data_IF_846488886697
#
_entry.id   IF_846488886697
#
_cell.length_a   1.000
_cell.length_b   1.000
_cell.length_c   1.000
_cell.angle_alpha   90.00
_cell.angle_beta   90.00
_cell.angle_gamma   90.00
#
_symmetry.space_group_name_H-M   'P 1'
#
loop_
_entity.id
_entity.type
_entity.pdbx_description
1 polymer ?
#
# COMPACT_ATOMS: atom_id res chain seq x y z
N UNK A 1 -39.68 4.28 16.87
CA UNK A 1 -37.96 3.84 16.67
C UNK A 1 -37.69 2.67 16.95
N UNK A 2 -38.46 1.37 18.42
CA UNK A 2 -38.06 0.36 18.61
C UNK A 2 -38.09 -0.70 17.91
N UNK A 3 -39.52 -0.56 16.63
CA UNK A 3 -39.68 -1.95 16.21
C UNK A 3 -39.14 -2.47 15.31
N UNK A 4 -38.50 -0.98 14.18
CA UNK A 4 -37.75 -1.70 13.39
C UNK A 4 -36.11 -2.65 13.16
N UNK A 5 -35.55 -2.10 14.29
CA UNK A 5 -34.50 -2.82 15.01
C UNK A 5 -34.85 -4.00 15.05
N UNK A 6 -35.37 -4.42 15.86
CA UNK A 6 -36.05 -6.02 16.00
C UNK A 6 -36.71 -6.41 15.01
N UNK A 7 -37.24 -5.78 14.25
CA UNK A 7 -37.84 -6.73 12.85
C UNK A 7 -36.21 -7.38 12.12
N UNK A 8 -35.35 -6.26 11.83
CA UNK A 8 -34.02 -6.56 11.19
C UNK A 8 -33.53 -7.56 11.76
N UNK A 9 -32.92 -7.08 13.29
CA UNK A 9 -32.76 -8.34 14.30
C UNK A 9 -33.15 -9.96 13.85
N UNK A 10 -34.43 -10.01 14.01
CA UNK A 10 -35.27 -11.31 14.04
C UNK A 10 -34.88 -11.83 12.74
N UNK A 11 -34.15 -11.10 11.76
CA UNK A 11 -34.45 -11.73 9.90
C UNK A 11 -32.98 -11.85 9.79
N UNK A 12 -31.64 -11.08 10.64
CA UNK A 12 -30.11 -11.15 10.30
C UNK A 12 -29.91 -11.94 11.23
N UNK A 13 -30.30 -12.19 12.81
CA UNK A 13 -29.54 -12.97 13.45
C UNK A 13 -29.28 -14.86 13.18
N UNK A 14 -30.49 -14.91 12.62
CA UNK A 14 -30.87 -16.65 12.44
C UNK A 14 -29.89 -17.12 10.99
N UNK A 15 -29.59 -16.20 10.44
CA UNK A 15 -28.37 -16.39 9.33
C UNK A 15 -27.41 -16.35 9.54
N UNK A 16 -26.86 -15.87 10.82
CA UNK A 16 -25.47 -15.85 11.21
C UNK A 16 -25.15 -16.42 12.39
N UNK A 17 -25.13 -17.60 12.92
CA UNK A 17 -24.38 -18.40 14.26
C UNK A 17 -22.88 -18.86 13.90
N UNK A 18 -22.53 -17.89 14.73
CA UNK A 18 -21.00 -18.08 14.65
C UNK A 18 -20.19 -18.50 16.19
N UNK A 19 -19.64 -19.57 16.29
CA UNK A 19 -18.68 -20.15 17.40
C UNK A 19 -17.25 -19.86 17.02
N UNK A 20 -17.00 -18.71 17.29
CA UNK A 20 -16.09 -17.94 17.14
C UNK A 20 -15.45 -16.91 18.89
N UNK A 21 -15.37 -17.16 19.77
CA UNK A 21 -15.44 -16.73 21.19
C UNK A 21 -14.38 -15.90 21.04
N UNK A 22 -12.97 -16.35 21.17
CA UNK A 22 -11.61 -15.69 20.57
C UNK A 22 -11.63 -14.47 19.95
N UNK A 23 -12.43 -14.67 18.85
CA UNK A 23 -12.00 -13.31 17.91
C UNK A 23 -13.47 -12.25 18.11
N UNK A 24 -14.71 -12.78 18.66
CA UNK A 24 -15.32 -11.82 19.29
C UNK A 24 -14.91 -11.23 20.71
N UNK A 25 -14.34 -11.92 21.36
CA UNK A 25 -13.19 -11.02 22.08
C UNK A 25 -11.97 -10.44 21.62
N UNK A 26 -11.27 -10.77 20.71
CA UNK A 26 -10.63 -9.32 19.97
C UNK A 26 -10.95 -8.05 19.51
N UNK A 27 -12.42 -8.14 18.79
CA UNK A 27 -13.40 -7.69 18.40
C UNK A 27 -13.86 -6.32 19.36
N UNK A 28 -14.20 -7.17 20.47
CA UNK A 28 -14.47 -6.00 21.60
C UNK A 28 -13.31 -5.27 21.77
N UNK A 29 -11.83 -5.58 21.88
CA UNK A 29 -11.20 -4.98 22.56
C UNK A 29 -10.62 -3.44 21.58
N UNK A 30 -10.56 -4.56 20.07
CA UNK A 30 -10.59 -3.12 19.02
C UNK A 30 -11.69 -2.87 18.92
N UNK A 31 -12.48 -2.49 19.23
CA UNK A 31 -13.61 -1.35 19.71
C UNK A 31 -13.66 -0.93 20.54
N UNK A 32 -13.09 -1.35 21.55
CA UNK A 32 -12.65 -0.20 23.30
C UNK A 32 -11.87 1.13 22.63
N UNK A 33 -10.55 0.17 21.54
CA UNK A 33 -9.94 0.87 20.82
C UNK A 33 -9.95 2.32 19.67
N UNK A 34 -11.16 1.68 19.24
CA UNK A 34 -11.19 2.84 17.96
C UNK A 34 -12.35 3.48 18.53
N UNK A 35 -12.78 3.80 19.86
CA UNK A 35 -13.32 4.50 20.60
C UNK A 35 -12.44 5.96 21.25
N UNK A 36 -11.48 5.72 21.49
CA UNK A 36 -10.69 6.80 21.86
C UNK A 36 -10.18 7.98 21.57
N UNK A 37 -9.67 8.92 21.51
CA UNK A 37 -9.42 10.29 21.03
C UNK A 37 -8.61 9.82 20.68
N UNK A 38 -7.42 9.27 20.50
CA UNK A 38 -6.15 8.95 20.09
C UNK A 38 -5.89 8.18 18.53
N UNK A 39 -7.37 7.73 18.93
CA UNK A 39 -7.60 6.89 17.47
C UNK A 39 -8.24 7.64 16.40
N UNK A 40 -9.23 8.53 16.96
CA UNK A 40 -9.41 10.05 16.37
C UNK A 40 -8.29 10.29 15.62
N UNK A 41 -7.43 10.84 16.50
CA UNK A 41 -6.47 11.42 15.99
C UNK A 41 -5.32 10.47 14.81
N UNK A 42 -5.39 9.41 15.11
CA UNK A 42 -4.43 8.57 14.10
C UNK A 42 -5.22 8.48 12.85
N UNK A 43 -6.53 8.17 13.11
CA UNK A 43 -7.44 8.32 11.70
C UNK A 43 -7.52 9.56 10.67
N UNK A 44 -7.29 10.76 11.37
CA UNK A 44 -6.78 11.89 10.80
C UNK A 44 -5.53 12.05 9.99
N UNK A 45 -4.62 11.35 10.96
CA UNK A 45 -3.26 11.26 10.64
C UNK A 45 -2.70 10.69 9.42
N UNK A 46 -3.95 9.32 8.88
CA UNK A 46 -3.62 8.93 8.00
C UNK A 46 -3.88 9.43 6.89
N UNK A 47 -5.16 9.83 7.02
CA UNK A 47 -5.71 10.42 6.07
C UNK A 47 -4.65 11.64 5.39
N UNK A 48 -4.58 12.37 6.37
CA UNK A 48 -2.78 13.61 5.97
C UNK A 48 -2.06 13.02 5.12
N UNK A 49 -1.58 11.34 5.82
CA UNK A 49 -0.44 10.91 4.99
C UNK A 49 -0.86 10.53 3.83
N UNK A 50 -2.26 9.80 3.34
CA UNK A 50 -2.60 9.93 1.90
C UNK A 50 -2.60 10.79 0.93
N UNK A 51 -3.19 11.66 1.34
CA UNK A 51 -3.31 12.98 1.03
C UNK A 51 -1.70 13.48 0.34
N UNK A 52 -0.78 13.60 1.33
CA UNK A 52 0.50 13.24 1.10
C UNK A 52 1.11 13.01 0.30
N UNK A 53 1.29 11.60 0.55
CA UNK A 53 1.58 10.85 -0.78
C UNK A 53 0.96 10.79 -1.86
N UNK A 54 -0.36 11.00 -2.73
CA UNK A 54 -0.53 11.56 -3.24
C UNK A 54 -0.03 12.94 -4.09
N UNK A 55 -0.44 13.74 -3.21
CA UNK A 55 0.45 14.85 -3.92
C UNK A 55 2.06 14.85 -4.11
N UNK A 56 2.81 14.08 -3.30
CA UNK A 56 4.46 13.80 -4.15
C UNK A 56 4.28 12.99 -4.99
N UNK A 57 3.63 11.88 -5.29
CA UNK A 57 3.28 11.00 -6.53
C UNK A 57 3.43 12.11 -7.51
N UNK A 58 2.06 12.69 -7.59
CA UNK A 58 1.49 13.84 -8.78
C UNK A 58 2.71 14.87 -9.07
N UNK A 59 3.59 15.53 -7.70
CA UNK A 59 4.55 15.99 -8.01
C UNK A 59 5.55 15.30 -9.37
N UNK A 60 5.88 13.98 -8.76
CA UNK A 60 6.90 13.21 -9.81
C UNK A 60 6.33 12.96 -10.77
N UNK A 61 5.08 13.26 -11.22
CA UNK A 61 4.93 13.10 -12.63
C UNK A 61 3.73 11.75 -12.61
N UNK A 62 3.61 11.16 -11.33
CA UNK A 62 2.35 10.01 -11.68
C UNK A 62 1.06 9.95 -11.39
N UNK A 63 0.21 9.71 -12.37
CA UNK A 63 -1.43 9.68 -12.52
C UNK A 63 -2.02 9.53 -10.94
N UNK A 64 -2.41 10.26 -9.91
CA UNK A 64 -3.26 9.44 -9.24
C UNK A 64 -4.74 9.31 -9.93
N UNK A 65 -5.45 7.92 -9.86
CA UNK A 65 -6.91 7.88 -10.32
C UNK A 65 -7.89 8.80 -9.19
N UNK A 66 -8.79 9.37 -9.92
CA UNK A 66 -9.42 10.55 -9.39
C UNK A 66 -8.74 12.01 -9.13
N UNK A 67 -7.39 11.93 -9.29
CA UNK A 67 -7.00 12.89 -9.36
C UNK A 67 -6.30 13.46 -7.50
N UNK A 68 -6.09 12.47 -6.90
CA UNK A 68 -5.81 12.62 -5.40
C UNK A 68 -6.48 11.23 -4.95
N UNK A 69 -6.86 11.49 -3.50
CA UNK A 69 -7.38 10.92 -2.78
C UNK A 69 -8.03 11.65 -1.71
N UNK A 70 -9.49 10.94 -0.92
CA UNK A 70 -10.12 11.40 0.16
C UNK A 70 -10.10 10.65 1.23
N UNK A 71 -9.59 9.27 1.13
CA UNK A 71 -9.55 8.18 2.08
C UNK A 71 -7.90 8.00 2.49
N UNK A 72 -7.60 6.62 2.98
CA UNK A 72 -6.38 6.20 3.23
C UNK A 72 -5.48 5.21 2.50
N UNK A 73 -5.67 5.58 1.20
CA UNK A 73 -5.08 4.91 -0.39
C UNK A 73 -5.26 5.91 -1.13
N UNK A 74 -4.00 5.80 -2.25
CA UNK A 74 -3.22 5.86 -3.49
C UNK A 74 -4.04 5.00 -4.06
N UNK A 75 -4.29 5.66 -5.33
CA UNK A 75 -4.76 4.34 -6.38
C UNK A 75 -3.73 5.09 -7.76
N UNK A 76 -2.76 4.60 -8.16
CA UNK A 76 -1.85 5.13 -9.47
C UNK A 76 -1.89 4.48 -10.55
N UNK A 77 -2.14 5.18 -11.66
CA UNK A 77 -1.87 4.60 -13.01
C UNK A 77 -0.59 4.84 -13.31
N UNK A 78 0.06 3.94 -14.17
CA UNK A 78 1.56 3.87 -14.63
C UNK A 78 1.38 3.35 -16.00
N UNK A 79 0.06 3.53 -16.70
CA UNK A 79 0.38 3.28 -18.00
C UNK A 79 0.71 4.69 -18.81
N UNK A 80 1.07 6.07 -18.48
CA UNK A 80 1.02 7.01 -18.41
C UNK A 80 2.80 6.86 -18.78
N UNK A 81 3.28 5.80 -17.70
CA UNK A 81 4.86 5.98 -17.49
C UNK A 81 5.25 4.60 -18.66
N UNK A 82 4.08 3.91 -19.25
CA UNK A 82 4.74 2.80 -20.48
C UNK A 82 4.87 1.89 -19.21
N UNK A 83 5.23 2.12 -17.66
CA UNK A 83 4.72 0.66 -16.84
C UNK A 83 4.04 -0.06 -16.85
N UNK A 84 3.55 -1.42 -16.16
CA UNK A 84 2.29 -1.79 -15.63
C UNK A 84 2.45 -2.20 -14.08
N UNK A 85 1.19 -2.40 -13.52
CA UNK A 85 1.56 -2.87 -12.33
C UNK A 85 2.65 -4.26 -12.22
N UNK A 86 2.27 -4.82 -12.86
CA UNK A 86 3.25 -6.66 -12.52
C UNK A 86 4.59 -6.27 -12.41
N UNK A 87 5.41 -5.42 -13.24
CA UNK A 87 6.89 -4.68 -13.14
C UNK A 87 7.16 -3.98 -12.29
N UNK A 88 5.96 -3.23 -11.32
CA UNK A 88 6.00 -2.26 -10.47
C UNK A 88 6.13 -2.76 -9.04
N UNK A 89 5.14 -3.88 -9.07
CA UNK A 89 5.16 -4.05 -7.85
C UNK A 89 6.24 -5.69 -7.88
N UNK A 90 6.47 -6.12 -8.61
CA UNK A 90 8.23 -6.84 -8.05
C UNK A 90 9.46 -6.55 -7.94
N UNK A 91 9.32 -5.17 -8.41
CA UNK A 91 10.70 -4.26 -8.13
C UNK A 91 10.52 -3.51 -6.94
N UNK A 92 9.26 -2.87 -6.53
CA UNK A 92 9.10 -2.20 -5.20
C UNK A 92 8.67 -3.92 -4.31
N UNK A 93 8.81 -5.05 -4.13
CA UNK A 93 8.23 -5.94 -3.47
C UNK A 93 10.28 -6.21 -3.06
N UNK A 94 10.92 -6.54 -4.11
CA UNK A 94 12.60 -6.83 -4.18
C UNK A 94 13.31 -5.45 -3.32
N UNK A 95 12.12 -4.28 -3.17
CA UNK A 95 13.34 -3.46 -2.67
C UNK A 95 12.45 -3.18 -1.05
N UNK A 96 11.80 -4.00 -0.29
CA UNK A 96 10.94 -4.54 0.95
C UNK A 96 9.94 -3.50 0.74
N UNK A 97 9.43 -2.98 -0.11
CA UNK A 97 8.00 -2.17 -0.11
C UNK A 97 7.01 -3.24 -0.71
N UNK A 98 6.05 -3.27 0.03
CA UNK A 98 4.96 -4.10 -0.48
C UNK A 98 3.77 -3.26 -0.67
N UNK A 99 3.37 -3.56 -1.93
CA UNK A 99 2.45 -2.91 -2.51
C UNK A 99 1.32 -3.80 -3.05
N UNK A 100 0.38 -3.53 -3.57
CA UNK A 100 -0.35 -4.30 -5.09
C UNK A 100 -0.65 -3.65 -5.94
N UNK A 101 -0.63 -4.83 -6.84
CA UNK A 101 -0.85 -4.28 -8.40
C UNK A 101 -2.53 -4.26 -8.67
N UNK A 102 -3.23 -3.11 -9.13
CA UNK A 102 -4.47 -2.88 -9.29
C UNK A 102 -4.95 -2.35 -10.54
N UNK A 103 -5.89 -3.38 -11.18
CA UNK A 103 -6.60 -2.48 -12.24
C UNK A 103 -6.52 -0.94 -12.26
N UNK A 104 -6.75 -0.16 -13.07
CA UNK A 104 -6.99 0.85 -13.30
C UNK A 104 -8.04 1.00 -14.71
N UNK A 105 -8.72 2.55 -14.61
CA UNK A 105 -10.04 2.90 -15.65
C UNK A 105 -9.14 2.74 -16.67
N UNK A 106 -9.52 1.81 -17.97
CA UNK A 106 -9.88 1.70 -19.29
C UNK A 106 -8.17 0.37 -19.13
N UNK A 107 -7.95 -0.24 -18.29
CA UNK A 107 -7.65 -1.65 -18.40
C UNK A 107 -8.41 -2.88 -19.48
N UNK A 108 -7.90 -3.17 -20.31
CA UNK A 108 -8.19 -4.28 -20.98
C UNK A 108 -8.69 -5.82 -20.51
N UNK A 109 -7.59 -5.83 -19.39
CA UNK A 109 -7.30 -7.35 -19.03
C UNK A 109 -7.43 -7.61 -17.65
N UNK A 110 -8.21 -7.89 -16.89
CA UNK A 110 -7.55 -7.84 -15.27
C UNK A 110 -6.09 -8.81 -14.92
N UNK A 111 -5.57 -9.26 -15.67
CA UNK A 111 -4.60 -10.15 -15.10
C UNK A 111 -3.53 -9.43 -15.46
N UNK A 112 -3.44 -8.14 -16.38
CA UNK A 112 -2.51 -7.25 -16.60
C UNK A 112 -2.46 -6.07 -15.98
N UNK A 113 -2.85 -5.48 -15.05
CA UNK A 113 -3.39 -3.97 -14.23
C UNK A 113 -2.16 -3.12 -14.52
N UNK A 114 -2.96 -1.75 -15.25
CA UNK A 114 -2.05 -0.76 -15.66
C UNK A 114 -1.42 -0.06 -14.22
N UNK A 115 -2.10 -0.41 -12.79
CA UNK A 115 -1.84 0.41 -11.78
C UNK A 115 -1.38 0.05 -10.42
N UNK A 116 -1.12 0.19 -9.63
CA UNK A 116 -0.64 0.01 -8.16
C UNK A 116 -1.61 0.81 -6.89
N UNK A 117 -1.88 0.21 -5.85
CA UNK A 117 -2.91 0.55 -4.73
C UNK A 117 -1.93 0.81 -3.41
N UNK A 118 -1.67 1.69 -3.16
CA UNK A 118 -0.63 2.22 -1.89
C UNK A 118 -1.80 2.58 -0.80
N UNK A 119 -1.63 2.09 0.20
CA UNK A 119 -2.04 2.84 1.56
C UNK A 119 -1.11 3.21 2.64
N UNK A 120 -1.90 4.04 3.49
CA UNK A 120 -0.87 4.79 4.80
C UNK A 120 -1.62 4.19 6.15
N UNK A 121 -2.25 3.07 6.21
CA UNK A 121 -2.91 2.83 7.68
C UNK A 121 -1.78 2.33 8.39
N UNK A 122 -1.21 1.18 7.66
CA UNK A 122 0.32 0.61 8.22
C UNK A 122 1.12 1.38 8.46
N UNK A 123 1.66 2.53 7.61
CA UNK A 123 3.01 3.10 8.05
C UNK A 123 2.30 3.94 9.17
N UNK A 124 1.24 4.40 9.44
CA UNK A 124 1.05 5.85 10.31
C UNK A 124 0.94 4.92 11.46
N UNK A 125 0.36 3.24 11.75
CA UNK A 125 0.38 2.78 12.86
C UNK A 125 2.01 2.88 13.73
N UNK A 126 2.56 2.92 12.57
CA UNK A 126 4.09 2.79 13.23
C UNK A 126 4.58 4.30 13.82
N UNK A 127 3.95 5.22 13.49
CA UNK A 127 4.12 6.76 13.96
C UNK A 127 4.61 7.37 13.11
N UNK A 128 4.52 7.10 11.64
CA UNK A 128 5.13 7.88 10.52
C UNK A 128 3.96 8.61 10.57
N UNK A 129 4.50 10.30 9.76
CA UNK A 129 3.97 11.73 9.56
C UNK A 129 4.25 11.91 8.20
N UNK A 130 3.89 12.91 7.65
CA UNK A 130 4.12 13.62 6.41
C UNK A 130 5.33 13.66 5.95
N UNK A 131 5.97 14.20 6.53
CA UNK A 131 7.55 14.18 6.09
C UNK A 131 8.11 12.98 5.97
N UNK A 132 7.88 12.04 6.65
CA UNK A 132 8.16 10.28 6.44
C UNK A 132 7.56 10.53 5.14
N UNK A 133 6.61 10.36 4.86
CA UNK A 133 5.03 9.96 3.43
C UNK A 133 6.32 10.48 2.33
N UNK A 134 7.10 11.99 2.66
CA UNK A 134 7.73 12.33 1.42
C UNK A 134 8.86 11.21 0.87
N UNK A 135 9.13 10.76 2.16
CA UNK A 135 10.56 9.96 1.72
C UNK A 135 10.32 8.93 1.36
N UNK A 136 9.05 8.17 1.56
CA UNK A 136 8.24 6.97 0.84
C UNK A 136 7.93 6.80 -0.58
N UNK A 137 7.38 8.11 -0.98
CA UNK A 137 7.06 8.44 -2.41
C UNK A 137 8.42 8.75 -3.59
N UNK A 138 9.35 8.88 -2.40
CA UNK A 138 11.27 8.97 -2.95
C UNK A 138 11.27 7.69 -3.50
N UNK A 139 11.08 6.86 -1.89
CA UNK A 139 11.94 5.55 -2.35
C UNK A 139 10.90 4.52 -3.48
N UNK A 140 9.39 5.15 -3.68
CA UNK A 140 8.66 4.43 -4.47
C UNK A 140 9.15 5.16 -5.68
N UNK A 141 9.32 6.51 -5.91
CA UNK A 141 9.97 6.75 -7.37
C UNK A 141 11.07 6.25 -7.84
N UNK A 142 12.38 5.81 -7.27
CA UNK A 142 13.66 5.34 -6.87
C UNK A 142 13.09 3.91 -7.35
N UNK A 143 12.28 3.24 -7.28
CA UNK A 143 11.54 1.47 -7.06
C UNK A 143 11.44 1.82 -8.71
N UNK A 144 10.35 2.22 -9.44
CA UNK A 144 9.52 2.78 -10.45
C UNK A 144 10.58 3.56 -11.98
N UNK A 145 11.81 3.94 -11.57
CA UNK A 145 12.60 4.30 -12.35
C UNK A 145 13.45 3.69 -12.89
N UNK A 146 13.97 2.58 -11.71
CA UNK A 146 14.68 1.44 -11.60
C UNK A 146 13.68 0.21 -12.61
N UNK A 147 12.44 0.04 -12.73
CA UNK A 147 11.36 -1.08 -12.90
C UNK A 147 11.39 -0.43 -14.52
N UNK A 148 11.38 0.78 -14.87
CA UNK A 148 11.44 1.37 -16.22
C UNK A 148 12.37 0.92 -16.51
N UNK A 149 13.96 1.42 -15.92
CA UNK A 149 15.01 0.77 -16.91
C UNK A 149 15.12 -0.09 -17.43
N UNK A 150 14.92 -1.47 -16.39
CA UNK A 150 15.18 -2.40 -16.12
C UNK A 150 13.91 -3.00 -17.44
N UNK A 151 12.78 -2.35 -17.58
CA UNK A 151 12.13 -2.58 -18.64
C UNK A 151 12.63 -2.28 -19.84
N UNK A 152 12.92 -0.99 -20.28
CA UNK A 152 13.73 -0.84 -21.32
C UNK A 152 15.05 -1.83 -22.03
N UNK A 153 15.74 -2.10 -20.52
CA UNK A 153 16.51 -2.93 -21.64
C UNK A 153 16.47 -4.73 -20.77
N UNK A 154 15.19 -5.09 -20.96
CA UNK A 154 14.56 -6.60 -20.99
C UNK A 154 13.91 -7.03 -21.83
N UNK A 155 13.72 -8.24 -22.18
CA UNK A 155 12.94 -8.85 -23.55
C UNK A 155 11.44 -8.54 -23.47
N UNK A 156 10.51 -8.79 -24.17
CA UNK A 156 9.16 -8.52 -23.86
C UNK A 156 8.19 -8.82 -23.16
N UNK A 157 8.56 -9.85 -22.45
CA UNK A 157 7.90 -10.92 -21.56
C UNK A 157 7.59 -10.32 -20.15
N UNK A 158 7.26 -10.73 -19.10
CA UNK A 158 7.40 -10.32 -17.93
C UNK A 158 8.52 -11.60 -17.29
N UNK A 159 8.52 -12.51 -18.03
CA UNK A 159 9.95 -13.79 -17.56
C UNK A 159 11.10 -13.21 -18.17
N UNK A 160 11.33 -12.35 -18.70
CA UNK A 160 12.31 -11.86 -19.62
C UNK A 160 12.68 -10.21 -17.95
N UNK A 161 11.72 -9.93 -17.38
CA UNK A 161 12.12 -8.67 -17.24
C UNK A 161 12.25 -9.19 -15.19
N UNK A 162 11.76 -10.60 -15.06
CA UNK A 162 11.91 -11.12 -13.66
C UNK A 162 13.53 -11.79 -13.82
N UNK A 163 14.09 -12.24 -15.04
CA UNK A 163 14.93 -12.59 -15.35
C UNK A 163 15.99 -12.00 -14.87
N UNK A 164 16.16 -10.63 -16.10
CA UNK A 164 16.93 -9.65 -15.64
C UNK A 164 17.06 -8.76 -14.62
N UNK A 165 16.14 -8.66 -13.52
CA UNK A 165 16.20 -8.56 -12.11
C UNK A 165 17.05 -9.52 -11.05
N UNK A 166 17.12 -10.92 -11.26
CA UNK A 166 17.93 -11.57 -10.54
C UNK A 166 18.85 -12.00 -11.14
N UNK A 167 19.33 -11.93 -12.27
CA UNK A 167 20.22 -12.01 -13.00
C UNK A 167 21.45 -11.38 -13.38
N UNK A 168 20.91 -10.09 -13.70
CA UNK A 168 21.75 -8.79 -14.03
C UNK A 168 22.79 -8.57 -12.77
N UNK A 169 24.01 -8.49 -12.83
CA UNK A 169 24.71 -7.68 -11.25
C UNK A 169 24.21 -6.66 -11.12
N UNK A 170 24.13 -5.82 -12.21
CA UNK A 170 24.01 -4.42 -11.87
C UNK A 170 22.55 -4.09 -10.97
N UNK A 171 21.72 -4.68 -11.81
CA UNK A 171 20.30 -4.48 -11.41
C UNK A 171 20.29 -5.30 -9.87
N UNK A 172 20.83 -6.26 -9.61
CA UNK A 172 20.67 -7.43 -8.35
C UNK A 172 21.48 -6.13 -6.96
N UNK A 173 22.51 -5.72 -7.70
CA UNK A 173 23.64 -4.50 -6.45
C UNK A 173 22.88 -3.39 -6.65
N UNK A 174 22.16 -2.88 -7.32
CA UNK A 174 21.44 -1.43 -6.92
C UNK A 174 19.73 -1.92 -6.34
N UNK A 175 19.33 -3.08 -6.59
CA UNK A 175 17.98 -3.38 -5.74
C UNK A 175 18.69 -3.42 -4.18
N UNK A 176 19.72 -4.58 -3.93
CA UNK A 176 20.18 -4.52 -2.80
C UNK A 176 20.77 -3.13 -1.52
N UNK A 177 20.90 -2.66 -2.45
CA UNK A 177 21.68 -0.90 -2.20
C UNK A 177 19.96 -0.25 -1.59
N UNK A 178 19.31 -0.29 -2.66
CA UNK A 178 17.89 -0.06 -2.44
C UNK A 178 16.73 -0.09 -1.23
N UNK A 179 16.76 -1.57 -1.04
CA UNK A 179 16.36 -2.51 -0.02
C UNK A 179 17.01 -2.26 1.10
N UNK A 180 18.29 -2.11 1.60
CA UNK A 180 19.38 -2.02 2.70
C UNK A 180 18.52 -0.16 3.06
N UNK A 181 18.25 0.67 1.91
CA UNK A 181 18.17 2.14 2.44
C UNK A 181 16.54 2.16 2.91
N UNK A 182 15.40 1.43 2.25
CA UNK A 182 13.96 0.97 2.81
C UNK A 182 13.97 0.78 3.97
N UNK A 183 14.94 -0.48 4.16
CA UNK A 183 14.86 -1.47 5.58
C UNK A 183 15.44 -0.60 6.43
N UNK A 184 16.40 0.32 6.68
CA UNK A 184 17.63 1.03 7.60
C UNK A 184 15.97 2.31 7.80
N UNK A 185 15.14 2.73 6.63
CA UNK A 185 14.03 4.20 7.12
C UNK A 185 13.64 3.05 8.02
N UNK A 186 12.95 2.09 7.64
CA UNK A 186 12.01 1.28 8.27
C UNK A 186 12.28 1.06 9.53
N UNK A 187 13.37 0.83 9.80
CA UNK A 187 13.76 0.56 11.30
C UNK A 187 14.19 0.73 12.17
N UNK A 188 13.95 2.70 11.88
CA UNK A 188 13.88 3.70 12.46
C UNK A 188 12.15 3.81 13.27
N UNK A 189 11.39 3.31 12.93
CA UNK A 189 10.10 3.39 13.50
C UNK A 189 9.70 2.27 14.67
N UNK A 190 8.80 2.16 15.41
CA UNK A 190 8.53 1.35 16.50
C UNK A 190 7.49 0.25 15.41
N UNK A 191 7.45 -1.01 16.12
CA UNK A 191 6.50 -2.44 15.73
C UNK A 191 5.34 -2.61 16.32
N UNK A 192 4.33 -2.36 16.53
CA UNK A 192 2.98 -2.60 17.56
C UNK A 192 2.85 -4.00 17.48
N UNK A 193 2.92 -4.63 18.69
CA UNK A 193 2.58 -6.12 18.92
C UNK A 193 4.22 -6.81 19.21
N UNK A 194 5.22 -6.15 19.07
CA UNK A 194 6.38 -6.76 19.78
C UNK A 194 7.14 -5.63 20.60
N UNK A 195 7.51 -6.08 21.79
CA UNK A 195 7.83 -5.40 23.09
C UNK A 195 9.48 -5.71 22.22
N UNK A 196 10.05 -4.31 22.46
CA UNK A 196 11.91 -4.03 22.22
C UNK A 196 12.36 -5.11 23.15
N UNK A 197 13.00 -6.44 23.01
CA UNK A 197 13.66 -7.42 23.61
C UNK A 197 14.72 -6.16 24.50
#
# INVERSE_FOLDING_TARGET
MFSWQLLLGQKINPAFFILLNVVVAGIAAALKQAATPEFKAYQEQVVKNARTLAKELQAKGYTCVSGGTDNHLVWVDLRPTGLNGSRAERVLELMSIACNKNTVPGDKSALNPGGIRLGTPALTTRGLKEADIVKVADFIQKGLGLALEVKANSGPTLKDFKAKLETDPVYVQRLSQLREEVEAFALTFFMPGYEKL
#
